data_IF_424837216306
#
_entry.id   IF_424837216306
#
_cell.length_a   1.000
_cell.length_b   1.000
_cell.length_c   1.000
_cell.angle_alpha   90.00
_cell.angle_beta   90.00
_cell.angle_gamma   90.00
#
_symmetry.space_group_name_H-M   'P 1'
#
loop_
_entity.id
_entity.type
_entity.pdbx_description
1 polymer ?
#
# COMPACT_ATOMS: atom_id res chain seq x y z
N UNK A 1 -40.96 -18.81 -2.16
CA UNK A 1 -39.77 -19.57 -1.90
C UNK A 1 -38.44 -18.58 -2.05
N UNK A 2 -38.10 -17.60 -1.53
CA UNK A 2 -37.02 -17.04 -0.94
C UNK A 2 -35.76 -17.40 -0.87
N UNK A 3 -34.77 -17.85 -2.34
CA UNK A 3 -33.60 -18.47 -2.40
C UNK A 3 -32.62 -17.09 -1.29
N UNK A 4 -32.30 -18.03 0.10
CA UNK A 4 -30.93 -17.55 0.37
C UNK A 4 -30.03 -16.80 -0.14
N UNK A 5 -30.15 -15.83 -0.93
CA UNK A 5 -29.01 -15.46 -1.34
C UNK A 5 -27.68 -15.43 -0.06
N UNK A 6 -27.12 -16.70 0.47
CA UNK A 6 -26.03 -16.81 1.41
C UNK A 6 -25.26 -15.76 0.52
N UNK A 7 -24.76 -14.80 1.18
CA UNK A 7 -23.34 -13.91 0.71
C UNK A 7 -22.27 -14.93 -0.10
N UNK A 8 -22.67 -14.65 -1.31
CA UNK A 8 -21.05 -14.71 -2.13
C UNK A 8 -20.07 -14.00 -1.38
N UNK A 9 -19.75 -14.85 -0.40
CA UNK A 9 -17.99 -14.12 0.66
C UNK A 9 -17.68 -13.76 -0.83
N UNK A 10 -17.01 -12.47 -0.64
CA UNK A 10 -16.44 -11.95 -1.56
C UNK A 10 -14.77 -12.63 -1.97
N UNK A 11 -14.98 -12.85 -3.21
CA UNK A 11 -13.33 -13.43 -3.77
C UNK A 11 -12.42 -12.75 -3.11
N UNK A 12 -11.48 -12.94 -1.55
CA UNK A 12 -10.61 -12.45 -1.60
C UNK A 12 -10.08 -11.35 -1.94
N UNK A 13 -10.70 -10.15 -1.78
CA UNK A 13 -10.10 -9.38 -2.81
C UNK A 13 -9.29 -8.31 -2.15
N UNK A 14 -8.01 -8.64 -2.46
CA UNK A 14 -6.88 -7.71 -2.08
C UNK A 14 -6.58 -6.67 -2.85
N UNK A 15 -6.05 -5.45 -2.46
CA UNK A 15 -5.72 -4.26 -2.53
C UNK A 15 -4.31 -3.97 -2.77
N UNK A 16 -3.91 -3.21 -3.95
CA UNK A 16 -2.63 -2.85 -4.16
C UNK A 16 -2.56 -1.28 -3.41
N UNK A 17 -1.96 -0.75 -2.06
CA UNK A 17 -1.94 -0.16 -1.79
C UNK A 17 -0.71 1.26 -2.05
N UNK A 18 -0.36 2.41 -2.44
CA UNK A 18 0.61 2.72 -2.63
C UNK A 18 -0.05 4.03 -2.12
N UNK A 19 1.39 4.26 -1.35
CA UNK A 19 1.41 5.58 -0.19
C UNK A 19 2.48 6.78 -0.90
N UNK A 20 2.63 7.89 -1.01
CA UNK A 20 3.54 8.51 -1.66
C UNK A 20 3.55 9.59 -0.67
N UNK A 21 5.10 9.78 0.12
CA UNK A 21 4.76 11.02 1.05
C UNK A 21 6.22 12.21 0.26
N UNK A 22 5.15 13.68 0.80
CA UNK A 22 5.72 14.63 -0.16
C UNK A 22 6.41 15.33 1.79
N UNK A 23 7.80 15.61 2.44
CA UNK A 23 7.35 15.59 3.42
C UNK A 23 8.47 17.29 3.41
N UNK A 24 7.77 18.13 3.82
CA UNK A 24 8.40 19.62 3.83
C UNK A 24 10.06 19.73 4.83
N UNK A 25 11.40 19.74 3.70
CA UNK A 25 12.46 20.02 4.56
C UNK A 25 12.93 19.11 5.13
N UNK A 26 12.57 18.19 4.64
CA UNK A 26 12.88 16.47 5.10
C UNK A 26 14.08 15.51 4.33
N UNK A 27 15.29 15.09 5.03
CA UNK A 27 15.85 14.42 4.68
C UNK A 27 15.53 12.83 4.29
N UNK A 28 16.23 12.39 3.89
CA UNK A 28 16.10 10.77 3.44
C UNK A 28 15.72 10.28 4.56
N UNK A 29 16.62 10.15 5.57
CA UNK A 29 15.93 9.42 6.93
C UNK A 29 15.01 9.74 7.41
N UNK A 30 14.30 10.58 7.35
CA UNK A 30 13.04 10.99 7.73
C UNK A 30 11.76 10.00 7.26
N UNK A 31 12.27 9.82 6.02
CA UNK A 31 11.05 9.19 5.38
C UNK A 31 11.51 7.41 5.56
N UNK A 32 12.43 7.30 5.73
CA UNK A 32 12.95 5.75 6.25
C UNK A 32 12.03 5.32 7.38
N UNK A 33 12.27 6.42 8.21
CA UNK A 33 11.37 6.18 9.64
C UNK A 33 10.15 6.12 9.68
N UNK A 34 9.86 7.05 8.85
CA UNK A 34 7.93 7.09 8.63
C UNK A 34 7.55 6.14 7.78
N UNK A 35 8.35 5.66 6.77
CA UNK A 35 8.16 4.34 6.20
C UNK A 35 7.81 2.56 7.16
N UNK A 36 8.74 2.68 7.84
CA UNK A 36 9.02 1.33 9.15
C UNK A 36 8.07 1.53 9.75
N UNK A 37 7.72 3.07 10.43
CA UNK A 37 6.41 3.27 11.27
C UNK A 37 5.19 3.01 10.63
N UNK A 38 5.13 3.05 9.55
CA UNK A 38 3.43 2.89 8.65
C UNK A 38 3.33 0.85 8.70
N UNK A 39 4.83 0.59 8.10
CA UNK A 39 4.58 -0.94 7.87
C UNK A 39 4.36 -1.43 9.53
N UNK A 40 4.86 -1.04 10.16
CA UNK A 40 4.41 -1.60 11.46
C UNK A 40 3.27 -1.74 12.10
N UNK A 41 2.94 -0.08 12.00
CA UNK A 41 1.31 -0.01 12.16
C UNK A 41 0.46 -0.84 11.23
N UNK A 42 0.50 -0.90 9.95
CA UNK A 42 -0.58 -1.41 9.24
C UNK A 42 0.02 -2.54 9.26
N UNK A 43 0.80 -3.35 9.78
CA UNK A 43 0.91 -5.13 9.56
C UNK A 43 1.18 -5.65 8.51
N UNK A 44 2.09 -4.79 7.55
CA UNK A 44 1.95 -4.92 6.36
C UNK A 44 3.72 -5.87 6.15
N UNK A 45 3.86 -6.87 5.66
CA UNK A 45 5.17 -7.19 4.85
C UNK A 45 5.60 -6.25 4.05
N UNK A 46 6.49 -5.53 4.54
CA UNK A 46 7.51 -4.57 3.77
C UNK A 46 8.48 -5.40 2.81
N UNK A 47 8.14 -6.42 2.17
CA UNK A 47 8.29 -6.02 0.09
C UNK A 47 8.83 -4.81 -0.12
N UNK A 48 9.72 -4.02 0.14
CA UNK A 48 9.92 -3.12 -0.71
C UNK A 48 9.81 -3.83 -2.22
N UNK A 49 8.80 -3.11 -3.00
CA UNK A 49 8.32 -3.84 -4.59
C UNK A 49 9.71 -3.56 -5.05
N UNK A 50 11.04 -4.59 -4.82
CA UNK A 50 11.90 -4.55 -6.70
C UNK A 50 11.17 -4.94 -7.13
N UNK A 51 10.34 -4.33 -8.38
CA UNK A 51 9.80 -4.47 -9.84
C UNK A 51 11.58 -5.09 -10.57
N UNK A 52 11.28 -6.59 -10.60
CA UNK A 52 12.10 -7.09 -11.60
C UNK A 52 11.62 -6.73 -12.89
N UNK A 53 12.23 -5.50 -14.14
CA UNK A 53 12.03 -5.46 -15.21
C UNK A 53 12.62 -6.58 -16.00
N UNK A 54 12.37 -6.69 -17.68
CA UNK A 54 13.03 -7.69 -18.38
C UNK A 54 14.18 -8.00 -18.53
N UNK A 55 15.16 -6.89 -18.31
CA UNK A 55 16.34 -6.59 -18.12
C UNK A 55 17.11 -7.22 -16.91
N UNK A 56 16.22 -7.58 -16.12
CA UNK A 56 16.97 -8.60 -14.56
C UNK A 56 17.51 -7.00 -14.10
N UNK A 57 16.92 -5.54 -14.35
CA UNK A 57 17.26 -4.29 -13.43
C UNK A 57 16.51 -4.63 -12.31
N UNK A 58 16.59 -4.45 -11.20
CA UNK A 58 15.41 -4.35 -10.37
C UNK A 58 14.96 -3.05 -10.25
N UNK A 59 13.97 -2.01 -10.03
CA UNK A 59 13.57 -0.56 -10.11
C UNK A 59 13.05 -0.47 -9.23
N UNK A 60 13.71 -0.21 -7.77
CA UNK A 60 13.64 -0.10 -6.82
C UNK A 60 12.32 1.58 -6.52
N UNK A 61 11.30 1.15 -5.52
CA UNK A 61 10.24 2.66 -5.86
C UNK A 61 11.26 3.51 -5.14
N UNK A 62 10.44 4.73 -5.39
CA UNK A 62 11.33 6.20 -4.76
C UNK A 62 10.99 5.64 -3.68
N UNK A 63 12.40 6.23 -3.13
CA UNK A 63 12.05 6.29 -1.37
C UNK A 63 11.34 7.03 -0.82
N UNK A 64 10.32 8.44 -0.94
CA UNK A 64 9.50 8.49 -0.50
C UNK A 64 8.12 7.98 -0.74
N UNK A 65 8.07 6.80 -1.37
CA UNK A 65 7.01 5.48 -1.36
C UNK A 65 6.89 4.30 -0.93
N UNK A 66 5.72 4.29 -0.27
CA UNK A 66 5.50 2.76 0.24
C UNK A 66 4.57 2.20 -0.90
N UNK A 67 5.25 0.98 -1.20
CA UNK A 67 3.87 0.20 -1.72
C UNK A 67 3.27 -1.47 -1.16
N UNK A 68 2.45 -2.02 -0.83
CA UNK A 68 1.88 -3.10 -0.28
C UNK A 68 0.56 -3.86 -0.57
N UNK A 69 0.62 -4.96 -0.62
CA UNK A 69 -0.54 -5.76 -0.75
C UNK A 69 -1.13 -5.89 0.45
N UNK A 70 -2.42 -4.91 0.57
CA UNK A 70 -3.95 -5.36 1.65
C UNK A 70 -4.88 -6.48 1.22
N UNK A 71 -4.21 -7.57 2.24
CA UNK A 71 -5.04 -8.75 2.18
C UNK A 71 -6.32 -8.77 3.18
N UNK A 72 -6.64 -7.96 3.71
CA UNK A 72 -8.09 -8.07 4.57
C UNK A 72 -9.28 -7.31 4.31
N UNK A 73 -10.38 -8.27 4.96
CA UNK A 73 -11.41 -8.47 4.84
C UNK A 73 -12.36 -6.97 4.10
N UNK A 74 -11.90 -5.69 3.87
CA UNK A 74 -12.69 -4.65 4.04
C UNK A 74 -12.83 -4.19 2.63
N UNK A 75 -13.55 -2.83 2.57
CA UNK A 75 -13.87 -2.30 1.58
C UNK A 75 -13.20 -1.45 0.78
N UNK A 76 -12.42 -0.83 -0.22
CA UNK A 76 -11.77 0.02 -0.61
C UNK A 76 -11.60 1.17 0.37
N UNK A 77 -13.30 2.28 0.35
CA UNK A 77 -13.13 3.04 1.37
C UNK A 77 -12.64 2.84 2.93
N UNK A 78 -13.20 1.58 3.55
CA UNK A 78 -12.50 1.48 5.02
C UNK A 78 -10.90 1.12 4.77
N UNK A 79 -10.20 0.85 3.92
CA UNK A 79 -8.94 0.45 3.76
C UNK A 79 -8.39 1.96 3.92
N UNK A 80 -8.81 2.99 2.66
CA UNK A 80 -8.19 4.20 2.74
C UNK A 80 -8.41 4.75 3.72
N UNK A 81 -9.57 5.01 4.82
CA UNK A 81 -9.57 5.66 5.91
C UNK A 81 -9.11 5.08 7.28
N UNK A 82 -8.69 3.92 6.86
CA UNK A 82 -7.50 3.50 8.34
C UNK A 82 -6.44 4.12 7.52
N UNK A 83 -5.79 3.53 6.69
CA UNK A 83 -4.61 3.81 5.91
C UNK A 83 -4.34 5.67 6.45
N UNK A 84 -4.91 6.74 6.39
CA UNK A 84 -5.41 7.87 6.34
C UNK A 84 -5.30 8.24 7.85
N UNK A 85 -5.76 7.65 8.88
CA UNK A 85 -5.76 7.76 10.04
C UNK A 85 -4.05 7.56 10.17
N UNK A 86 -3.85 6.10 10.12
CA UNK A 86 -2.58 5.88 10.36
C UNK A 86 -1.52 6.63 9.66
N UNK A 87 -1.10 7.18 8.62
CA UNK A 87 -0.81 8.41 8.27
C UNK A 87 -0.12 9.83 9.07
N UNK A 88 -1.85 10.32 9.05
CA UNK A 88 -2.14 11.13 9.98
C UNK A 88 -1.37 10.66 11.56
N UNK A 89 -1.31 9.86 11.99
CA UNK A 89 -0.99 9.70 13.53
C UNK A 89 0.50 9.61 13.70
N UNK A 90 0.94 9.09 12.43
CA UNK A 90 2.71 8.73 12.17
C UNK A 90 3.33 10.35 11.96
N UNK A 91 2.80 10.85 11.06
CA UNK A 91 2.83 12.35 10.91
C UNK A 91 3.29 13.36 12.04
N UNK A 92 2.09 13.05 12.91
CA UNK A 92 1.98 13.71 14.72
C UNK A 92 2.67 13.14 15.41
N UNK A 93 3.44 12.18 15.62
CA UNK A 93 3.88 11.44 16.42
C UNK A 93 5.24 11.53 16.31
N UNK A 94 6.00 11.88 14.39
CA UNK A 94 7.46 12.14 13.92
C UNK A 94 7.19 13.75 13.96
N UNK A 95 6.08 14.51 14.10
CA UNK A 95 6.22 16.05 14.19
C UNK A 95 6.95 16.58 12.30
N UNK A 96 6.09 15.59 12.26
CA UNK A 96 6.07 16.28 10.34
C UNK A 96 5.35 16.94 10.24
N UNK A 97 6.18 17.65 8.71
CA UNK A 97 4.63 18.42 8.03
C UNK A 97 5.32 17.61 6.38
N UNK A 98 4.11 18.25 5.77
CA UNK A 98 4.29 17.59 4.53
C UNK A 98 2.63 17.04 3.83
N UNK A 99 2.56 16.67 2.87
CA UNK A 99 1.38 15.98 2.07
C UNK A 99 1.71 14.79 2.06
N UNK A 100 0.51 13.55 1.96
CA UNK A 100 0.95 12.54 1.23
C UNK A 100 -0.35 12.05 0.28
N UNK A 101 -0.07 10.65 -0.45
CA UNK A 101 -1.12 10.69 -1.92
C UNK A 101 -1.50 9.01 -1.83
N UNK A 102 -2.72 8.94 -1.09
CA UNK A 102 -2.99 7.22 -0.80
C UNK A 102 -3.87 6.83 -2.23
N UNK A 103 -2.82 5.74 -3.40
CA UNK A 103 -3.69 4.81 -4.08
C UNK A 103 -3.88 3.74 -3.44
N UNK A 104 -5.41 3.41 -3.79
CA UNK A 104 -6.17 2.09 -3.22
C UNK A 104 -6.53 1.43 -4.61
N UNK A 105 -5.90 0.13 -5.31
CA UNK A 105 -6.50 -0.24 -6.30
C UNK A 105 -6.78 -1.82 -5.88
N UNK A 106 -7.78 -2.40 -6.81
CA UNK A 106 -8.20 -3.61 -6.41
C UNK A 106 -7.05 -4.56 -7.58
N UNK A 107 -6.57 -5.39 -7.04
CA UNK A 107 -5.56 -6.07 -7.58
C UNK A 107 -6.13 -6.85 -8.68
N UNK A 108 -7.65 -7.18 -9.19
CA UNK A 108 -7.73 -7.30 -10.42
C UNK A 108 -7.93 -5.64 -11.31
N UNK A 109 -7.43 -4.74 -11.10
CA UNK A 109 -7.81 -3.97 -11.64
C UNK A 109 -6.20 -2.99 -11.79
N UNK A 110 -5.42 -4.27 -11.44
CA UNK A 110 -3.73 -4.08 -11.62
C UNK A 110 -3.14 -4.84 -12.64
N UNK A 111 -3.29 -4.97 -13.78
CA UNK A 111 -2.34 -6.21 -14.58
C UNK A 111 -1.06 -6.37 -14.00
N UNK A 112 -1.18 -7.79 -13.07
CA UNK A 112 -0.40 -8.53 -13.00
C UNK A 112 -0.37 -10.01 -14.03
N UNK A 113 0.80 -9.65 -14.85
CA UNK A 113 1.19 -10.61 -15.55
C UNK A 113 2.50 -11.88 -15.12
N UNK A 114 2.65 -13.15 -15.06
CA UNK A 114 3.81 -13.48 -15.52
C UNK A 114 3.91 -13.92 -16.70
N UNK A 115 4.68 -13.72 -17.12
CA UNK A 115 5.03 -14.33 -18.67
C UNK A 115 5.95 -15.60 -18.41
N UNK A 116 5.40 -16.63 -18.53
CA UNK A 116 6.36 -17.62 -18.35
C UNK A 116 6.51 -18.56 -19.70
N UNK A 117 7.83 -18.38 -20.09
CA UNK A 117 8.25 -19.59 -21.18
C UNK A 117 8.48 -20.64 -21.51
N UNK A 118 7.59 -21.51 -21.28
CA UNK A 118 7.92 -23.02 -22.10
C UNK A 118 6.31 -23.45 -22.70
#
# INVERSE_FOLDING_TARGET
MSRDIRELRNPRISYQIIITFDLEGAESEKYEKLRKTLALELELDTNIYLSESDDHKITSLPFNTLATLWRKDSTEQETRDYIEKTIKKAFLSHRLKGRYVIVVAQNWAVAAGNVDYK
#
